data_IF_455650148794
#
_entry.id   IF_455650148794
#
_cell.length_a   1.000
_cell.length_b   1.000
_cell.length_c   1.000
_cell.angle_alpha   90.00
_cell.angle_beta   90.00
_cell.angle_gamma   90.00
#
_symmetry.space_group_name_H-M   'P 1'
#
loop_
_entity.id
_entity.type
_entity.pdbx_description
1 polymer ?
#
# COMPACT_ATOMS: atom_id res chain seq x y z
N UNK A 1 25.66 -12.49 -22.77
CA UNK A 1 25.47 -12.28 -20.93
C UNK A 1 23.86 -11.86 -20.62
N UNK A 2 22.80 -13.32 -20.17
CA UNK A 2 21.62 -13.05 -20.06
C UNK A 2 21.69 -12.62 -18.19
N UNK A 3 21.07 -11.12 -18.27
CA UNK A 3 21.04 -11.56 -16.60
C UNK A 3 20.12 -12.00 -15.98
N UNK A 4 20.15 -12.39 -14.76
CA UNK A 4 20.16 -13.22 -13.84
C UNK A 4 19.08 -12.42 -12.96
N UNK A 5 18.05 -11.82 -13.49
CA UNK A 5 17.19 -11.54 -12.57
C UNK A 5 16.81 -12.53 -11.58
N UNK A 6 17.09 -11.44 -9.97
CA UNK A 6 16.58 -12.15 -9.09
C UNK A 6 15.42 -12.23 -8.67
N UNK A 7 15.33 -13.86 -9.06
CA UNK A 7 13.46 -14.31 -8.42
C UNK A 7 13.29 -13.26 -7.30
N UNK A 8 12.78 -11.89 -7.02
CA UNK A 8 11.85 -11.75 -5.37
C UNK A 8 10.79 -13.18 -5.04
N UNK A 9 11.74 -13.99 -3.81
CA UNK A 9 10.33 -14.65 -3.52
C UNK A 9 8.78 -14.59 -3.48
N UNK A 10 7.72 -14.88 -4.36
CA UNK A 10 6.89 -14.68 -4.08
C UNK A 10 6.20 -14.43 -2.02
N UNK A 11 5.65 -13.24 -2.09
CA UNK A 11 4.66 -13.04 -0.45
C UNK A 11 3.86 -13.63 -0.69
N UNK A 12 3.02 -13.49 0.45
CA UNK A 12 1.54 -14.62 0.64
C UNK A 12 1.32 -13.54 0.99
N UNK A 13 -0.72 -13.72 0.56
CA UNK A 13 -1.72 -12.43 1.08
C UNK A 13 -1.58 -13.01 2.33
N UNK A 14 -1.82 -11.25 3.24
CA UNK A 14 -1.74 -11.78 4.49
C UNK A 14 -2.85 -12.88 4.82
N UNK A 15 -2.36 -13.37 6.09
CA UNK A 15 -3.47 -14.00 6.65
C UNK A 15 -4.24 -13.77 7.83
N UNK A 16 -5.36 -14.04 7.54
CA UNK A 16 -6.69 -13.22 8.22
C UNK A 16 -6.74 -13.97 9.22
N UNK A 17 -6.58 -12.94 10.88
CA UNK A 17 -6.83 -13.67 11.99
C UNK A 17 -7.84 -13.71 12.42
N UNK A 18 -9.36 -13.59 11.84
CA UNK A 18 -10.18 -14.15 12.26
C UNK A 18 -11.11 -12.86 12.50
N UNK A 19 -12.46 -12.94 12.59
CA UNK A 19 -13.42 -11.48 12.73
C UNK A 19 -13.40 -10.95 13.87
N UNK A 20 -13.47 -9.73 14.30
CA UNK A 20 -13.36 -8.78 15.27
C UNK A 20 -11.79 -8.75 15.48
N UNK A 21 -11.12 -8.88 15.38
CA UNK A 21 -9.74 -8.36 15.40
C UNK A 21 -9.59 -7.30 14.68
N UNK A 22 -8.84 -6.01 14.84
CA UNK A 22 -8.60 -4.90 14.55
C UNK A 22 -7.29 -4.55 13.53
N UNK A 23 -6.49 -5.50 13.31
CA UNK A 23 -5.82 -5.79 12.13
C UNK A 23 -5.99 -6.59 10.79
N UNK A 24 -7.46 -6.99 10.63
CA UNK A 24 -7.44 -7.53 9.82
C UNK A 24 -7.35 -7.19 8.38
N UNK A 25 -7.14 -7.62 7.27
CA UNK A 25 -6.66 -7.37 5.71
C UNK A 25 -8.31 -7.26 5.28
N UNK A 26 -7.84 -6.09 4.37
CA UNK A 26 -9.48 -5.57 3.84
C UNK A 26 -8.60 -4.93 2.98
N UNK A 27 -9.44 -5.61 1.50
CA UNK A 27 -9.22 -4.79 -0.12
C UNK A 27 -9.46 -3.35 0.01
N UNK A 28 -8.77 -2.80 -0.45
CA UNK A 28 -8.63 -1.15 -0.10
C UNK A 28 -8.21 -0.55 -1.75
N UNK A 29 -8.56 -1.34 -2.88
CA UNK A 29 -7.97 -0.37 -4.42
C UNK A 29 -8.67 0.47 -4.45
N UNK A 30 -9.92 0.67 -4.13
CA UNK A 30 -10.57 1.38 -4.82
C UNK A 30 -10.46 3.12 -3.43
N UNK A 31 -10.03 3.05 -2.38
CA UNK A 31 -9.32 3.62 -1.35
C UNK A 31 -8.73 4.29 -1.13
N UNK A 32 -7.21 3.78 -1.67
CA UNK A 32 -5.97 4.03 -1.85
C UNK A 32 -5.78 5.15 -3.48
N UNK A 33 -4.41 6.05 -2.73
CA UNK A 33 -4.29 6.62 -3.89
C UNK A 33 -3.20 6.53 -5.06
N UNK A 34 -3.32 6.55 -5.98
CA UNK A 34 -2.14 5.85 -7.21
C UNK A 34 -1.77 7.18 -8.18
N UNK A 35 -0.17 7.51 -8.29
CA UNK A 35 0.18 8.34 -8.89
C UNK A 35 -0.22 9.04 -10.22
N UNK A 36 -1.47 8.31 -10.89
CA UNK A 36 -2.09 8.88 -11.86
C UNK A 36 -3.49 9.49 -11.18
N UNK A 37 -3.49 9.52 -9.91
CA UNK A 37 -4.89 10.24 -9.37
C UNK A 37 -4.24 11.77 -8.88
N UNK A 38 -5.00 12.94 -9.43
CA UNK A 38 -4.53 14.09 -9.01
C UNK A 38 -4.20 14.45 -7.84
N UNK A 39 -5.38 13.94 -6.47
CA UNK A 39 -4.97 13.70 -4.97
C UNK A 39 -3.73 13.37 -4.47
N UNK A 40 -3.16 12.42 -5.07
CA UNK A 40 -2.02 11.82 -4.73
C UNK A 40 -1.11 12.09 -4.38
N UNK A 41 -0.92 13.81 -4.51
CA UNK A 41 0.10 14.53 -4.14
C UNK A 41 -0.44 15.59 -3.08
N UNK A 42 -1.53 15.52 -3.00
CA UNK A 42 -2.67 16.34 -2.02
C UNK A 42 -2.29 16.28 -0.54
N UNK A 43 -1.45 16.53 0.51
CA UNK A 43 -0.98 16.33 1.39
C UNK A 43 -2.21 16.11 2.64
N UNK A 44 -3.22 17.26 2.11
CA UNK A 44 -4.24 17.13 2.86
C UNK A 44 -5.58 16.09 2.91
N UNK A 45 -5.21 15.14 1.79
CA UNK A 45 -6.13 14.07 1.65
C UNK A 45 -5.41 13.07 2.45
N UNK A 46 -6.38 12.73 3.19
CA UNK A 46 -5.82 11.88 4.75
C UNK A 46 -6.59 9.79 3.61
N UNK A 47 -5.45 9.79 2.72
CA UNK A 47 -5.76 8.42 2.13
C UNK A 47 -4.89 8.01 2.28
N UNK A 48 -4.30 6.61 2.10
CA UNK A 48 -2.74 5.49 1.72
C UNK A 48 -2.53 5.71 0.28
N UNK A 49 -1.96 5.74 0.04
CA UNK A 49 -0.51 5.90 -1.28
C UNK A 49 -0.01 4.80 -1.49
N UNK A 50 -0.13 4.22 -2.76
CA UNK A 50 0.76 3.15 -3.41
C UNK A 50 1.31 3.40 -4.60
N UNK A 51 2.90 3.57 -4.42
CA UNK A 51 3.85 3.58 -6.15
C UNK A 51 3.76 2.04 -6.23
N UNK A 52 3.38 2.02 -7.37
CA UNK A 52 3.73 0.19 -7.84
C UNK A 52 3.62 0.98 -9.31
N UNK A 53 4.36 -0.13 -10.66
CA UNK A 53 3.81 -0.64 -11.66
C UNK A 53 2.74 -1.15 -12.13
N UNK A 54 2.49 -1.94 -11.25
CA UNK A 54 1.29 -2.57 -11.03
C UNK A 54 -0.08 -2.47 -11.87
N UNK A 55 -0.26 -1.08 -12.29
CA UNK A 55 -1.34 -0.43 -11.89
C UNK A 55 -2.57 -0.26 -11.08
N UNK A 56 -4.14 -0.18 -11.19
CA UNK A 56 -4.74 -0.54 -10.28
C UNK A 56 -4.94 -1.86 -9.84
N UNK A 57 -4.43 -2.81 -9.51
CA UNK A 57 -4.60 -4.11 -8.83
C UNK A 57 -5.56 -4.34 -8.04
N UNK A 58 -5.44 -5.28 -7.38
CA UNK A 58 -6.02 -5.51 -6.45
C UNK A 58 -5.14 -5.40 -5.11
N UNK A 59 -5.28 -4.15 -3.92
CA UNK A 59 -4.44 -3.77 -3.16
C UNK A 59 -5.34 -4.66 -1.36
N UNK A 60 -4.59 -5.08 -0.46
CA UNK A 60 -4.89 -5.04 0.91
C UNK A 60 -3.62 -4.89 1.33
N UNK A 61 -4.57 -4.12 2.76
CA UNK A 61 -3.99 -3.25 3.55
C UNK A 61 -4.53 -4.00 5.15
N UNK A 62 -3.57 -3.96 6.41
CA UNK A 62 -4.22 -4.60 7.74
C UNK A 62 -3.26 -3.09 8.31
N UNK A 63 -4.00 -2.87 8.77
CA UNK A 63 -3.95 -1.68 10.10
C UNK A 63 -4.85 -1.23 10.65
N UNK A 64 -4.85 -0.77 11.93
CA UNK A 64 -5.80 0.10 13.10
C UNK A 64 -5.81 1.86 13.16
N UNK A 65 -6.63 1.99 12.47
CA UNK A 65 -7.06 3.44 12.13
C UNK A 65 -6.25 3.91 10.82
N UNK A 66 -5.01 3.13 10.68
CA UNK A 66 -3.91 3.69 9.67
C UNK A 66 -3.48 2.28 9.17
N UNK A 67 -3.76 2.06 7.94
CA UNK A 67 -2.96 1.04 6.79
C UNK A 67 -1.66 1.17 7.34
N UNK A 68 -0.91 -0.06 7.70
CA UNK A 68 0.34 -0.38 8.77
C UNK A 68 1.03 -1.26 7.43
N UNK A 69 1.03 -2.22 7.18
CA UNK A 69 1.37 -2.87 6.06
C UNK A 69 0.43 -3.06 5.10
N UNK A 70 0.35 -3.03 3.51
CA UNK A 70 0.10 -2.85 2.52
C UNK A 70 0.82 -4.16 1.43
N UNK A 71 -0.28 -5.28 0.62
CA UNK A 71 0.37 -5.94 -0.88
C UNK A 71 0.06 -5.79 -1.70
N UNK A 72 0.16 -5.54 -2.82
CA UNK A 72 -0.65 -5.87 -4.09
C UNK A 72 -0.32 -6.74 -5.29
N UNK A 73 -1.32 -7.43 -5.51
CA UNK A 73 -1.11 -7.92 -7.00
C UNK A 73 -0.46 -7.63 -8.39
N UNK A 74 0.33 -8.08 -8.94
CA UNK A 74 0.62 -7.73 -10.28
C UNK A 74 0.02 -8.42 -10.99
N UNK A 75 0.09 -8.27 -12.26
CA UNK A 75 -0.88 -8.23 -13.27
C UNK A 75 -1.37 -10.15 -13.57
N UNK A 76 -0.71 -10.77 -12.87
CA UNK A 76 -1.09 -12.51 -13.13
C UNK A 76 -1.69 -12.74 -11.59
N UNK A 77 -1.69 -11.73 -11.07
CA UNK A 77 -2.76 -12.06 -9.72
C UNK A 77 -1.64 -12.51 -8.22
N UNK A 78 -0.21 -12.21 -8.57
CA UNK A 78 0.64 -13.12 -6.90
C UNK A 78 0.38 -11.56 -6.10
N UNK A 79 0.52 -11.83 -4.83
CA UNK A 79 0.88 -10.76 -4.20
C UNK A 79 2.41 -10.68 -4.16
N UNK A 80 2.45 -8.91 -3.99
CA UNK A 80 3.99 -8.33 -3.39
C UNK A 80 3.34 -7.72 -2.73
N UNK A 81 4.58 -7.96 -1.75
CA UNK A 81 4.25 -6.88 -0.14
C UNK A 81 4.77 -5.70 -0.57
N UNK A 82 4.40 -4.33 -0.11
CA UNK A 82 4.94 -3.46 -0.61
C UNK A 82 5.47 -2.91 0.86
N UNK A 83 6.77 -1.78 0.86
CA UNK A 83 7.29 -1.19 1.62
C UNK A 83 7.34 0.02 1.78
N UNK A 84 6.73 0.21 3.24
CA UNK A 84 6.55 1.53 3.85
C UNK A 84 7.38 2.78 3.72
N UNK A 85 7.25 3.40 3.13
CA UNK A 85 8.55 4.54 2.69
C UNK A 85 8.52 5.95 3.71
N UNK A 86 7.24 6.04 4.03
CA UNK A 86 7.25 7.33 4.66
C UNK A 86 5.50 7.65 4.95
N UNK A 87 5.47 8.33 6.56
CA UNK A 87 3.76 8.55 6.33
C UNK A 87 3.68 10.12 6.13
N UNK A 88 2.59 10.73 5.41
CA UNK A 88 2.71 12.24 5.24
C UNK A 88 2.88 13.28 6.17
N UNK A 89 2.37 13.17 7.56
CA UNK A 89 2.05 13.64 8.66
C UNK A 89 2.86 14.69 8.51
N UNK A 90 4.66 14.28 8.62
CA UNK A 90 6.07 14.27 9.22
C UNK A 90 5.84 15.72 7.96
N UNK A 91 4.87 15.72 7.02
CA UNK A 91 5.50 16.59 6.09
C UNK A 91 4.18 17.82 5.45
N UNK A 92 4.12 18.98 6.53
CA UNK A 92 3.43 19.74 6.31
C UNK A 92 2.43 19.94 6.78
N UNK A 93 1.47 19.30 7.23
CA UNK A 93 0.16 19.41 7.63
C UNK A 93 0.16 19.65 9.49
N UNK A 94 -0.50 21.49 9.68
CA UNK A 94 -1.42 21.30 10.89
C UNK A 94 -1.95 20.65 11.56
N UNK A 95 -2.47 19.90 11.21
CA UNK A 95 -4.11 19.83 11.09
C UNK A 95 -3.84 18.02 11.83
N UNK A 96 -4.80 17.79 12.75
CA UNK A 96 -4.43 16.57 13.20
C UNK A 96 -5.14 15.46 12.55
N UNK A 97 -5.58 15.11 11.16
CA UNK A 97 -5.77 13.89 10.54
C UNK A 97 -4.77 13.32 10.34
N UNK A 98 -5.01 12.12 10.45
CA UNK A 98 -3.75 11.00 10.47
C UNK A 98 -3.17 10.80 8.86
N UNK A 99 -2.25 11.33 8.97
CA UNK A 99 -1.49 11.35 7.86
C UNK A 99 -1.54 9.80 7.48
N UNK A 100 -1.85 9.57 6.20
CA UNK A 100 -1.79 8.46 5.39
C UNK A 100 -0.62 8.19 5.38
N UNK A 101 0.09 6.56 5.01
CA UNK A 101 1.12 6.06 4.70
C UNK A 101 1.43 6.30 3.45
N UNK A 102 2.61 6.43 2.97
CA UNK A 102 2.82 5.96 1.76
C UNK A 102 3.78 4.82 1.24
N UNK A 103 3.13 3.91 0.84
CA UNK A 103 3.75 2.19 0.66
C UNK A 103 4.57 2.32 -0.97
N UNK A 104 5.37 1.44 -1.14
CA UNK A 104 5.99 1.08 -2.78
C UNK A 104 6.67 0.02 -2.94
N UNK A 105 6.12 -0.38 -4.26
CA UNK A 105 6.79 -1.83 -5.01
C UNK A 105 8.58 -1.53 -4.53
N UNK A 106 9.65 -2.45 -3.93
CA UNK A 106 10.48 -2.15 -4.62
C UNK A 106 11.41 -3.20 -4.99
N UNK A 107 10.61 -3.61 -5.33
CA UNK A 107 11.37 -4.92 -6.38
C UNK A 107 11.45 -6.55 -5.72
#
# INVERSE_FOLDING_TARGET
MLGSGVASAQDAWPVDPGQGNHIRPVEVTDYVLMPDQLDFWNPAVGKTRVISPFGRTKIVCTGYRVDSECWQADPAGNPHKLELLFGMGVFGSLTTTPAQNVFVYSG
#
